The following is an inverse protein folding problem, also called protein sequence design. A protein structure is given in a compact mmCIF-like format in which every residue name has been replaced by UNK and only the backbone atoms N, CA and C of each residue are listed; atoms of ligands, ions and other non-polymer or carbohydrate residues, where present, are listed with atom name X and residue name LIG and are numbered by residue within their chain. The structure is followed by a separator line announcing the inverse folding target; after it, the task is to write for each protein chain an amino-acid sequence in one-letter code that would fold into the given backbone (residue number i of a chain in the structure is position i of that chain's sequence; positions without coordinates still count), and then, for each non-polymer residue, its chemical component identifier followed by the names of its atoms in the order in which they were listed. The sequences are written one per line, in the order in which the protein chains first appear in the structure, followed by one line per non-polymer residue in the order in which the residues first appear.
data_IF_120548576710
#
_entry.id   IF_120548576710
#
_cell.length_a   1.000
_cell.length_b   1.000
_cell.length_c   1.000
_cell.angle_alpha   90.00
_cell.angle_beta   90.00
_cell.angle_gamma   90.00
#
_symmetry.space_group_name_H-M   'P 1'
#
loop_
_entity.id
_entity.type
_entity.pdbx_description
1 polymer ?
#
# COMPACT_ATOMS: atom_id res chain seq x y z
N UNK A 1 14.86 14.01 24.57
CA UNK A 1 13.65 13.51 23.56
C UNK A 1 14.20 13.83 22.26
N UNK A 2 13.94 12.75 22.06
CA UNK A 2 15.50 12.28 21.21
C UNK A 2 14.35 13.07 19.93
N UNK A 3 14.73 13.85 19.06
CA UNK A 3 14.67 14.63 17.56
C UNK A 3 14.22 13.00 16.49
N UNK A 4 13.60 12.42 16.02
CA UNK A 4 13.76 11.81 14.95
C UNK A 4 13.06 12.77 13.61
N UNK A 5 14.07 13.04 12.85
CA UNK A 5 13.31 12.87 11.65
C UNK A 5 12.53 12.43 10.86
N UNK A 6 11.64 11.89 11.44
CA UNK A 6 10.50 11.40 9.86
C UNK A 6 9.86 11.88 8.91
N UNK A 7 10.78 11.72 7.89
CA UNK A 7 9.55 11.87 6.62
C UNK A 7 8.13 12.42 6.50
N UNK A 8 7.99 13.36 6.17
CA UNK A 8 6.71 13.88 5.89
C UNK A 8 5.85 12.89 5.57
N UNK A 9 5.94 12.35 4.67
CA UNK A 9 5.46 11.03 3.92
C UNK A 9 4.91 10.21 4.69
N UNK A 10 5.70 9.62 5.77
CA UNK A 10 5.47 8.71 6.98
C UNK A 10 4.90 8.77 8.12
N UNK A 11 4.89 10.70 8.42
CA UNK A 11 3.88 11.05 9.29
C UNK A 11 2.61 10.99 9.02
N UNK A 12 1.89 11.24 7.72
CA UNK A 12 0.85 11.21 6.39
C UNK A 12 -0.08 10.18 6.78
N UNK A 13 0.71 8.93 7.03
CA UNK A 13 0.25 7.37 7.06
C UNK A 13 -0.87 7.53 7.58
N UNK A 14 -1.38 8.02 8.60
CA UNK A 14 -2.81 7.85 10.12
C UNK A 14 -3.12 8.40 9.37
N UNK A 15 -3.39 9.83 8.56
CA UNK A 15 -4.86 10.56 8.51
C UNK A 15 -4.82 10.15 6.49
N UNK A 16 -4.45 9.77 5.89
CA UNK A 16 -4.18 9.65 4.14
C UNK A 16 -4.36 7.99 3.80
N UNK A 17 -3.80 6.97 4.88
CA UNK A 17 -4.09 5.71 4.75
C UNK A 17 -2.72 5.23 4.05
N UNK A 18 -1.78 3.68 4.57
CA UNK A 18 -0.76 3.99 4.07
C UNK A 18 -0.57 3.06 2.45
N UNK A 19 -1.58 2.59 2.46
CA UNK A 19 -1.40 1.73 0.94
C UNK A 19 -1.45 2.55 -0.27
N UNK A 20 -2.70 3.31 -0.44
CA UNK A 20 -3.65 4.13 -1.64
C UNK A 20 -3.01 5.03 -1.73
N UNK A 21 -2.24 6.15 -1.01
CA UNK A 21 -1.51 7.19 -0.88
C UNK A 21 0.06 6.87 -1.05
N UNK A 22 0.55 6.19 -0.11
CA UNK A 22 2.03 6.13 -0.36
C UNK A 22 2.59 5.63 -1.46
N UNK A 23 2.11 4.17 -1.63
CA UNK A 23 2.54 3.61 -2.80
C UNK A 23 2.81 4.32 -4.23
N UNK A 24 1.86 5.19 -4.16
CA UNK A 24 1.45 5.73 -5.75
C UNK A 24 2.56 7.12 -5.81
N UNK A 25 2.99 7.70 -4.19
CA UNK A 25 3.90 8.39 -4.52
C UNK A 25 5.47 8.27 -4.58
N UNK A 26 5.38 6.98 -4.15
CA UNK A 26 6.88 6.14 -3.93
C UNK A 26 7.21 5.57 -5.24
N UNK A 27 6.18 4.76 -6.46
CA UNK A 27 6.48 4.04 -7.55
C UNK A 27 7.57 5.03 -8.63
N UNK A 28 7.50 6.33 -8.28
CA UNK A 28 8.36 7.28 -9.09
C UNK A 28 10.17 7.86 -8.70
N UNK A 29 10.15 7.21 -7.17
CA UNK A 29 11.61 7.31 -6.36
C UNK A 29 11.61 6.36 -5.84
N UNK A 30 12.62 4.96 -6.79
CA UNK A 30 12.88 3.84 -6.42
C UNK A 30 13.73 3.80 -5.10
N UNK A 31 14.61 5.07 -4.96
CA UNK A 31 15.47 5.23 -3.60
C UNK A 31 14.92 5.03 -2.09
N UNK A 32 13.71 5.66 -2.26
CA UNK A 32 12.37 5.95 -1.36
C UNK A 32 11.55 5.01 -1.11
N UNK A 33 10.93 4.31 -2.47
CA UNK A 33 10.93 2.76 -2.40
C UNK A 33 11.23 1.97 -1.47
N UNK A 34 12.71 1.48 -1.88
CA UNK A 34 13.79 0.74 -1.07
C UNK A 34 13.54 1.19 0.62
N UNK A 35 13.58 2.47 0.47
CA UNK A 35 13.60 3.18 2.10
C UNK A 35 12.50 2.35 2.89
N UNK A 36 11.43 2.69 2.28
CA UNK A 36 10.09 2.28 2.88
C UNK A 36 10.31 0.87 2.85
N UNK A 37 9.48 0.28 1.61
CA UNK A 37 9.12 -1.41 1.71
C UNK A 37 10.23 -2.22 2.09
N UNK A 38 11.40 -1.79 1.91
CA UNK A 38 12.68 -2.68 2.21
C UNK A 38 12.77 -3.52 1.39
N UNK A 39 12.07 -2.84 0.01
CA UNK A 39 12.52 -4.03 -1.56
C UNK A 39 12.38 -3.31 -2.38
N UNK A 40 12.74 -3.61 -3.39
CA UNK A 40 12.30 -2.66 -4.86
C UNK A 40 11.13 -3.42 -5.46
N UNK A 41 11.09 -2.45 -6.16
CA UNK A 41 9.52 -2.62 -7.25
C UNK A 41 9.59 -3.74 -7.87
N UNK A 42 9.90 -4.16 -8.29
CA UNK A 42 10.11 -5.64 -9.07
C UNK A 42 10.35 -6.69 -7.84
N UNK A 43 10.50 -7.08 -6.97
CA UNK A 43 10.19 -7.85 -5.68
C UNK A 43 8.96 -7.80 -5.22
N UNK A 44 8.53 -6.15 -5.34
CA UNK A 44 7.20 -5.64 -4.69
C UNK A 44 6.05 -6.45 -5.87
N UNK A 45 6.10 -6.17 -7.10
CA UNK A 45 5.29 -7.19 -8.09
C UNK A 45 5.30 -8.08 -8.21
N UNK A 46 6.47 -9.19 -7.99
CA UNK A 46 6.15 -10.37 -8.19
C UNK A 46 5.54 -10.82 -6.75
N UNK A 47 5.67 -10.35 -5.62
CA UNK A 47 5.20 -10.81 -4.09
C UNK A 47 3.90 -10.11 -4.32
N UNK A 48 3.29 -9.33 -4.76
CA UNK A 48 2.06 -8.96 -5.14
C UNK A 48 1.33 -9.89 -6.36
N UNK A 49 2.04 -9.91 -7.45
CA UNK A 49 1.45 -11.73 -7.79
C UNK A 49 1.24 -12.92 -7.53
N UNK A 50 1.55 -13.52 -6.50
CA UNK A 50 1.86 -14.49 -5.37
C UNK A 50 0.59 -14.32 -5.05
N UNK A 51 0.40 -13.04 -3.97
CA UNK A 51 -0.44 -12.57 -2.87
C UNK A 51 -1.83 -12.54 -3.22
N UNK A 52 -2.09 -11.49 -4.42
CA UNK A 52 -3.32 -11.08 -5.00
C UNK A 52 -4.09 -11.73 -5.72
N UNK A 53 -4.23 -13.27 -5.75
CA UNK A 53 -5.30 -14.05 -5.83
C UNK A 53 -6.32 -14.38 -4.66
N UNK A 54 -5.18 -14.22 -3.35
CA UNK A 54 -6.13 -14.53 -2.01
C UNK A 54 -6.06 -13.43 -1.66
N UNK A 55 -5.85 -12.10 -1.65
CA UNK A 55 -6.48 -11.07 -0.74
C UNK A 55 -7.34 -9.77 -1.49
N UNK A 56 -7.34 -10.27 -3.08
CA UNK A 56 -8.23 -9.35 -3.69
C UNK A 56 -10.04 -9.57 -3.10
N UNK A 57 -10.75 -8.22 -3.59
CA UNK A 57 -12.15 -8.77 -2.94
C UNK A 57 -12.44 -9.48 -3.70
N UNK A 58 -13.10 -10.59 -3.21
CA UNK A 58 -13.98 -11.39 -3.61
C UNK A 58 -15.50 -11.02 -3.94
N UNK A 59 -16.55 -10.65 -5.05
CA UNK A 59 -17.90 -10.93 -5.39
C UNK A 59 -18.39 -11.83 -4.57
N UNK A 60 -19.19 -11.51 -3.15
CA UNK A 60 -19.60 -12.65 -2.39
C UNK A 60 -21.16 -12.29 -2.77
N UNK A 61 -21.87 -13.46 -2.25
CA UNK A 61 -23.62 -13.67 -2.24
C UNK A 61 -23.53 -12.11 -1.57
N UNK A 62 -23.63 -12.00 -0.18
CA UNK A 62 -23.85 -10.76 0.87
C UNK A 62 -23.47 -9.64 -0.11
N UNK A 63 -22.42 -9.42 -0.92
CA UNK A 63 -22.54 -8.28 -1.64
C UNK A 63 -22.99 -7.65 -3.14
N UNK A 64 -23.51 -9.07 -3.24
CA UNK A 64 -24.40 -8.53 -4.21
C UNK A 64 -25.72 -8.60 -3.46
N UNK A 65 -26.79 -8.83 -2.55
CA UNK A 65 -27.75 -8.51 -1.94
C UNK A 65 -27.32 -6.62 -1.62
N UNK A 66 -26.41 -6.56 -0.75
CA UNK A 66 -25.99 -4.60 -0.94
C UNK A 66 -26.57 -3.51 -1.83
N UNK A 67 -26.13 -4.20 -3.14
CA UNK A 67 -25.99 -3.31 -4.43
C UNK A 67 -27.31 -3.26 -5.21
N UNK A 68 -28.23 -3.90 -4.52
CA UNK A 68 -29.77 -3.78 -5.36
C UNK A 68 -31.02 -3.11 -4.19
N UNK A 69 -30.30 -3.03 -3.12
CA UNK A 69 -30.74 -2.51 -2.16
C UNK A 69 -30.66 -0.92 -2.52
#
# INVERSE_FOLDING_TARGET
RRKIWVNRLWRAREEEGEFHTAFARLKDDPKQLVRYFRMDLLKFDNLLKLVKPHIQKQITVLRWFRALL
#
